data_IF_420650198191
#
_entry.id   IF_420650198191
#
_cell.length_a   1.000
_cell.length_b   1.000
_cell.length_c   1.000
_cell.angle_alpha   90.00
_cell.angle_beta   90.00
_cell.angle_gamma   90.00
#
_symmetry.space_group_name_H-M   'P 1'
#
loop_
_entity.id
_entity.type
_entity.pdbx_description
1 polymer ?
#
# COMPACT_ATOMS: atom_id res chain seq x y z
N UNK A 1 -3.10 -15.35 -29.72
CA UNK A 1 -1.76 -15.14 -28.66
C UNK A 1 -1.76 -13.66 -27.92
N UNK A 2 -2.29 -13.88 -26.85
CA UNK A 2 -2.53 -12.55 -26.10
C UNK A 2 -0.99 -11.94 -25.63
N UNK A 3 -1.14 -10.55 -25.47
CA UNK A 3 0.53 -10.23 -24.76
C UNK A 3 0.81 -10.62 -23.34
N UNK A 4 0.23 -11.35 -22.80
CA UNK A 4 0.38 -11.88 -21.16
C UNK A 4 0.56 -11.14 -20.64
N UNK A 5 -0.35 -9.76 -20.43
CA UNK A 5 -0.54 -9.19 -19.42
C UNK A 5 -1.28 -9.59 -17.81
N UNK A 6 -1.07 -9.17 -17.00
CA UNK A 6 -1.58 -9.62 -15.90
C UNK A 6 -2.77 -8.86 -16.07
N UNK A 7 -3.75 -9.70 -15.26
CA UNK A 7 -5.21 -9.41 -14.94
C UNK A 7 -5.15 -8.03 -13.68
N UNK A 8 -4.48 -8.08 -13.01
CA UNK A 8 -4.20 -6.93 -12.04
C UNK A 8 -3.64 -5.39 -12.94
N UNK A 9 -2.84 -5.34 -13.91
CA UNK A 9 -2.57 -4.98 -14.96
C UNK A 9 -3.57 -4.04 -15.76
N UNK A 10 -4.25 -5.16 -16.40
CA UNK A 10 -5.95 -5.05 -17.47
C UNK A 10 -6.83 -4.47 -16.39
N UNK A 11 -7.03 -4.51 -15.50
CA UNK A 11 -8.09 -3.76 -14.21
C UNK A 11 -7.23 -2.38 -14.18
N UNK A 12 -6.63 -2.24 -13.84
CA UNK A 12 -5.71 -0.53 -13.94
C UNK A 12 -6.15 0.35 -14.56
N UNK A 13 -5.60 -0.42 -15.73
CA UNK A 13 -6.01 0.19 -17.55
C UNK A 13 -7.52 0.52 -17.59
N UNK A 14 -7.92 -0.88 -17.34
CA UNK A 14 -9.71 -0.44 -17.47
C UNK A 14 -10.23 0.96 -16.58
N UNK A 15 -9.51 0.84 -15.22
CA UNK A 15 -10.01 1.17 -14.38
C UNK A 15 -9.41 3.46 -14.15
N UNK A 16 -8.82 3.44 -14.77
CA UNK A 16 -8.49 4.63 -15.51
C UNK A 16 -8.53 5.21 -17.04
N UNK A 17 -9.31 4.07 -17.86
CA UNK A 17 -10.02 4.68 -18.77
C UNK A 17 -11.02 5.15 -18.09
N UNK A 18 -11.73 4.24 -17.74
CA UNK A 18 -13.31 4.68 -16.56
C UNK A 18 -13.64 5.92 -16.13
N UNK A 19 -12.15 6.18 -15.55
CA UNK A 19 -12.54 7.63 -15.05
C UNK A 19 -12.33 8.52 -15.43
N UNK A 20 -11.49 8.46 -16.53
CA UNK A 20 -11.30 9.78 -17.55
C UNK A 20 -12.50 9.80 -18.16
N UNK A 21 -13.18 8.67 -19.27
CA UNK A 21 -14.50 8.50 -19.56
C UNK A 21 -15.68 9.43 -18.85
N UNK A 22 -15.71 9.01 -17.06
CA UNK A 22 -16.52 9.68 -16.46
C UNK A 22 -16.82 11.00 -16.19
N UNK A 23 -15.32 11.25 -16.46
CA UNK A 23 -15.23 12.95 -16.14
C UNK A 23 -15.46 13.56 -17.52
N UNK A 24 -15.30 12.92 -18.64
CA UNK A 24 -15.62 13.75 -20.15
C UNK A 24 -16.99 13.59 -20.28
N UNK A 25 -17.58 12.58 -19.49
CA UNK A 25 -19.44 12.49 -19.41
C UNK A 25 -19.80 13.86 -18.32
N UNK A 26 -18.75 13.58 -17.14
CA UNK A 26 -19.29 14.94 -16.45
C UNK A 26 -19.01 16.37 -17.00
N UNK A 27 -17.94 16.54 -17.86
CA UNK A 27 -16.87 17.64 -18.09
C UNK A 27 -17.94 18.26 -19.52
N UNK A 28 -17.71 17.22 -20.48
CA UNK A 28 -17.85 17.40 -21.62
C UNK A 28 -18.78 16.98 -22.55
N UNK A 29 -20.04 16.81 -21.62
CA UNK A 29 -21.14 16.45 -22.07
C UNK A 29 -21.42 15.40 -23.13
N UNK A 30 -20.01 14.26 -22.53
CA UNK A 30 -20.17 12.72 -23.52
C UNK A 30 -21.44 12.14 -22.62
N UNK A 31 -22.61 11.91 -23.94
CA UNK A 31 -23.86 11.17 -23.71
C UNK A 31 -23.61 9.87 -22.98
N UNK A 32 -22.75 8.76 -22.63
CA UNK A 32 -22.17 7.78 -21.80
C UNK A 32 -20.87 7.27 -21.97
N UNK A 33 -20.17 6.85 -20.89
CA UNK A 33 -19.32 5.68 -20.82
C UNK A 33 -19.07 4.35 -21.48
N UNK A 34 -18.82 4.49 -22.56
CA UNK A 34 -18.61 2.79 -23.26
C UNK A 34 -17.95 1.34 -22.29
N UNK A 35 -17.11 1.79 -21.43
CA UNK A 35 -16.83 1.07 -20.61
C UNK A 35 -17.41 0.60 -19.89
N UNK A 36 -18.82 1.05 -19.62
CA UNK A 36 -20.10 0.38 -18.61
C UNK A 36 -20.78 -0.44 -19.56
N UNK A 37 -20.85 -0.03 -21.02
CA UNK A 37 -21.01 -1.16 -21.64
C UNK A 37 -20.25 -2.56 -22.33
N UNK A 38 -18.93 -2.34 -22.63
CA UNK A 38 -17.79 -3.22 -22.48
C UNK A 38 -17.57 -4.29 -21.20
N UNK A 39 -17.71 -3.83 -20.37
CA UNK A 39 -17.78 -4.52 -19.06
C UNK A 39 -16.29 -4.12 -18.69
N UNK A 40 -16.17 -5.12 -17.42
CA UNK A 40 -14.85 -5.17 -16.75
C UNK A 40 -13.47 -5.71 -17.36
N UNK A 41 -12.58 -5.13 -17.57
CA UNK A 41 -11.22 -5.97 -18.33
C UNK A 41 -10.69 -6.06 -16.79
N UNK A 42 -9.93 -7.79 -16.82
CA UNK A 42 -9.15 -8.49 -15.74
C UNK A 42 -10.03 -8.56 -14.43
N UNK A 43 -9.17 -9.03 -13.25
CA UNK A 43 -9.81 -9.01 -12.54
C UNK A 43 -8.57 -8.70 -11.35
N UNK A 44 -9.19 -8.55 -9.70
CA UNK A 44 -8.49 -8.46 -9.29
C UNK A 44 -7.68 -9.58 -8.07
N UNK A 45 -6.37 -10.03 -8.16
CA UNK A 45 -5.17 -10.83 -7.95
C UNK A 45 -5.07 -10.22 -6.81
N UNK A 46 -5.38 -10.54 -5.85
CA UNK A 46 -5.01 -9.85 -4.11
C UNK A 46 -4.78 -11.47 -3.85
N UNK A 47 -3.00 -11.73 -3.88
CA UNK A 47 -2.01 -12.62 -3.10
C UNK A 47 -1.35 -11.83 -2.26
N UNK A 48 -1.60 -11.76 -1.16
CA UNK A 48 -0.97 -10.65 -0.13
C UNK A 48 0.30 -12.10 0.80
N UNK A 49 1.49 -12.27 0.37
CA UNK A 49 2.13 -12.97 1.42
C UNK A 49 2.97 -11.98 2.36
N UNK A 50 2.48 -12.80 3.40
CA UNK A 50 3.23 -12.05 4.83
C UNK A 50 3.85 -12.75 5.54
N UNK A 51 5.20 -12.43 6.20
CA UNK A 51 5.92 -13.19 6.27
C UNK A 51 5.69 -13.78 8.13
N UNK A 52 6.20 -15.27 8.14
CA UNK A 52 5.99 -15.40 10.04
C UNK A 52 6.77 -14.77 10.42
N UNK A 53 7.03 -14.93 12.05
CA UNK A 53 7.34 -14.04 12.92
C UNK A 53 8.97 -14.95 12.87
N UNK A 54 9.50 -16.08 12.59
CA UNK A 54 10.93 -16.66 12.12
C UNK A 54 11.28 -16.21 10.95
N UNK A 55 10.51 -15.89 9.96
CA UNK A 55 11.01 -15.44 8.24
C UNK A 55 11.46 -13.83 9.11
N UNK A 56 10.35 -12.95 9.88
CA UNK A 56 10.63 -11.23 9.85
C UNK A 56 12.38 -11.42 10.69
N UNK A 57 12.48 -12.11 11.76
CA UNK A 57 13.60 -12.05 12.70
C UNK A 57 14.83 -12.75 12.10
N UNK A 58 14.90 -13.61 10.75
CA UNK A 58 15.65 -14.34 10.40
C UNK A 58 16.28 -12.60 8.83
N UNK A 59 15.47 -12.59 8.20
CA UNK A 59 15.93 -11.19 7.77
C UNK A 59 16.49 -10.70 8.56
N UNK A 60 15.51 -9.57 9.47
CA UNK A 60 16.18 -8.67 10.39
C UNK A 60 17.77 -8.80 10.92
N UNK A 61 18.32 -10.15 11.06
CA UNK A 61 19.26 -10.38 11.42
C UNK A 61 20.46 -10.44 10.09
N UNK A 62 19.86 -10.61 9.32
CA UNK A 62 20.76 -10.31 7.73
C UNK A 62 21.33 -8.82 7.51
N UNK A 63 20.29 -8.12 8.21
CA UNK A 63 20.41 -6.64 7.93
C UNK A 63 21.50 -5.85 9.04
N UNK A 64 22.36 -5.27 8.18
CA UNK A 64 23.59 -5.05 9.16
C UNK A 64 23.76 -3.70 9.03
N UNK A 65 22.64 -2.59 8.33
CA UNK A 65 22.76 -1.19 7.92
C UNK A 65 21.89 -0.87 9.20
N UNK A 66 22.51 0.01 10.12
CA UNK A 66 21.63 0.14 11.28
C UNK A 66 20.23 0.75 11.17
N UNK A 67 20.66 1.72 10.13
CA UNK A 67 19.00 2.94 9.60
C UNK A 67 18.03 1.88 8.83
N UNK A 68 18.31 0.59 8.44
CA UNK A 68 17.98 0.04 7.78
C UNK A 68 16.88 -1.34 8.72
N UNK A 69 17.59 -1.24 9.83
CA UNK A 69 17.34 -2.15 10.87
C UNK A 69 16.41 -1.21 11.37
N UNK A 70 16.52 0.15 11.85
CA UNK A 70 15.69 0.34 12.90
C UNK A 70 14.31 0.75 11.82
N UNK A 71 14.28 0.72 10.68
CA UNK A 71 12.79 1.00 9.97
C UNK A 71 12.54 -0.30 9.87
N UNK A 72 12.87 -1.67 9.96
CA UNK A 72 12.29 -2.39 9.85
C UNK A 72 11.71 -2.94 11.21
N UNK A 73 11.94 -2.46 12.25
CA UNK A 73 11.44 -2.19 13.85
C UNK A 73 10.16 -1.75 13.46
N UNK A 74 10.55 -0.41 12.92
CA UNK A 74 9.26 0.68 13.28
C UNK A 74 8.19 0.01 12.16
N UNK A 75 8.79 -0.25 11.07
CA UNK A 75 7.26 -1.25 10.30
C UNK A 75 6.29 -2.52 11.18
N UNK A 76 6.99 -2.68 11.36
CA UNK A 76 6.80 -4.10 12.05
C UNK A 76 6.04 -4.10 13.50
N UNK A 77 6.63 -2.91 14.25
CA UNK A 77 5.48 -2.83 15.65
C UNK A 77 4.58 -1.54 15.65
N UNK A 78 5.09 -0.45 14.48
CA UNK A 78 3.73 0.11 14.49
C UNK A 78 2.40 0.33 13.87
N UNK A 79 2.83 -0.49 12.41
CA UNK A 79 2.88 -0.94 11.68
C UNK A 79 2.09 0.25 10.40
N UNK A 80 3.40 1.27 10.86
CA UNK A 80 3.67 2.96 9.29
C UNK A 80 3.28 2.22 8.44
N UNK A 81 2.57 3.19 7.04
CA UNK A 81 2.82 2.98 5.59
C UNK A 81 4.73 3.63 5.44
N UNK A 82 5.34 2.99 4.74
CA UNK A 82 6.48 3.45 4.26
C UNK A 82 5.85 5.29 4.38
N UNK A 83 5.32 5.65 3.12
CA UNK A 83 4.90 7.07 3.69
C UNK A 83 4.98 8.02 4.90
N UNK A 84 4.35 7.53 5.74
CA UNK A 84 4.46 7.95 7.02
C UNK A 84 5.90 8.22 7.66
N UNK A 85 6.41 7.16 7.87
CA UNK A 85 7.61 7.17 7.88
C UNK A 85 9.15 7.71 7.42
N UNK A 86 8.95 7.84 6.57
CA UNK A 86 9.33 9.34 5.63
C UNK A 86 9.05 10.75 5.67
N UNK A 87 7.77 10.56 5.81
CA UNK A 87 7.33 11.89 6.53
C UNK A 87 8.00 12.19 8.18
N UNK A 88 8.57 11.23 8.80
CA UNK A 88 8.08 11.23 10.44
C UNK A 88 9.77 12.50 10.59
N UNK A 89 9.43 13.11 11.75
CA UNK A 89 10.57 14.25 11.47
C UNK A 89 11.15 13.87 13.27
N UNK A 90 11.89 14.67 13.86
CA UNK A 90 12.67 14.24 15.45
C UNK A 90 11.64 14.87 16.37
N UNK A 91 10.48 15.44 16.04
CA UNK A 91 9.46 16.82 16.30
C UNK A 91 8.27 16.07 16.90
N UNK A 92 7.94 14.83 16.23
CA UNK A 92 6.58 13.63 16.19
C UNK A 92 7.37 13.03 17.05
N UNK A 93 8.34 12.46 17.67
CA UNK A 93 8.49 11.73 18.50
C UNK A 93 8.97 12.27 20.28
N UNK A 94 7.89 12.01 20.76
CA UNK A 94 7.74 12.16 22.26
C UNK A 94 8.65 10.93 23.23
N UNK A 95 9.43 11.58 23.15
CA UNK A 95 10.29 10.62 24.22
C UNK A 95 10.32 11.12 25.72
N UNK A 96 9.35 11.46 26.19
CA UNK A 96 9.04 12.03 27.71
C UNK A 96 7.77 10.83 28.13
N UNK A 97 7.38 9.78 27.41
CA UNK A 97 6.61 9.00 27.93
C UNK A 97 7.48 7.51 27.86
N UNK A 98 7.76 7.11 29.61
CA UNK A 98 7.54 6.38 29.57
C UNK A 98 6.79 6.40 30.62
N UNK A 99 5.48 6.59 30.96
CA UNK A 99 4.59 6.16 31.74
C UNK A 99 4.40 4.94 31.49
N UNK A 100 4.42 3.88 32.48
CA UNK A 100 3.95 2.55 32.11
C UNK A 100 2.43 2.62 32.18
N UNK A 101 1.39 1.74 31.39
CA UNK A 101 0.41 1.42 31.47
C UNK A 101 0.16 0.71 32.94
N UNK A 102 0.99 -0.28 33.59
CA UNK A 102 0.88 -0.46 34.59
C UNK A 102 1.57 -0.45 36.02
N UNK A 103 0.79 0.97 36.12
CA UNK A 103 0.87 1.51 37.59
C UNK A 103 -0.19 1.86 38.03
N UNK A 104 -1.63 0.69 37.56
CA UNK A 104 -2.70 1.31 38.33
C UNK A 104 -3.13 -0.19 38.16
N UNK A 105 -3.37 -1.31 39.46
CA UNK A 105 -3.49 -2.05 39.96
C UNK A 105 -2.73 -2.81 40.46
#
# INVERSE_FOLDING_TARGET
>A
MGKGYSDAYLLRINNMIVSILNFAVSYYDLPSNPCHKAGSMGKRTTVVIFWTIEEYQKILSSVTDKTAHIMFQVFYYSGFRCGEFLALTLEDIDFKIIKSPFQRV
#
